data_IF_623441083191
#
_entry.id   IF_623441083191
#
_cell.length_a   1.000
_cell.length_b   1.000
_cell.length_c   1.000
_cell.angle_alpha   90.00
_cell.angle_beta   90.00
_cell.angle_gamma   90.00
#
_symmetry.space_group_name_H-M   'P 1'
#
loop_
_entity.id
_entity.type
_entity.pdbx_description
1 polymer ?
#
# COMPACT_ATOMS: atom_id res chain seq x y z
N UNK A 1 -7.47 16.85 -17.61
CA UNK A 1 -8.61 16.14 -17.00
C UNK A 1 -8.38 15.15 -15.65
N UNK A 2 -8.11 15.44 -14.71
CA UNK A 2 -7.75 14.71 -13.34
C UNK A 2 -8.58 13.50 -13.42
N UNK A 3 -8.52 12.50 -13.96
CA UNK A 3 -9.28 11.32 -13.92
C UNK A 3 -9.00 11.07 -12.08
N UNK A 4 -10.32 11.37 -11.44
CA UNK A 4 -10.41 10.24 -10.12
C UNK A 4 -9.31 9.68 -9.52
N UNK A 5 -8.39 9.61 -8.95
CA UNK A 5 -8.16 8.78 -8.51
C UNK A 5 -8.73 7.62 -7.63
N UNK A 6 -8.83 6.87 -8.28
CA UNK A 6 -9.59 5.86 -7.60
C UNK A 6 -9.21 5.39 -6.24
N UNK A 7 -10.20 4.95 -5.52
CA UNK A 7 -9.51 4.08 -4.24
C UNK A 7 -8.82 2.58 -4.77
N UNK A 8 -9.32 2.12 -5.48
CA UNK A 8 -8.54 1.65 -5.99
C UNK A 8 -6.97 1.69 -6.83
N UNK A 9 -6.83 2.81 -7.35
CA UNK A 9 -5.63 3.26 -7.93
C UNK A 9 -4.38 3.51 -6.67
N UNK A 10 -5.16 4.29 -5.79
CA UNK A 10 -4.37 4.28 -4.43
C UNK A 10 -3.58 3.24 -4.09
N UNK A 11 -4.91 2.53 -3.55
CA UNK A 11 -4.52 1.13 -3.10
C UNK A 11 -3.23 0.81 -3.87
N UNK A 12 -3.24 0.72 -5.25
CA UNK A 12 -2.71 -0.13 -5.96
C UNK A 12 -1.31 0.94 -6.20
N UNK A 13 -1.13 2.05 -5.73
CA UNK A 13 0.10 2.49 -6.23
C UNK A 13 0.76 2.41 -4.59
N UNK A 14 -0.02 2.41 -3.28
CA UNK A 14 0.39 2.26 -1.71
C UNK A 14 1.22 0.82 -2.12
N UNK A 15 0.45 -0.41 -3.12
CA UNK A 15 1.18 -1.87 -3.08
C UNK A 15 2.98 -1.82 -3.30
N UNK A 16 2.70 -0.75 -5.00
CA UNK A 16 3.66 -0.77 -5.71
C UNK A 16 4.81 -0.27 -4.86
N UNK A 17 4.84 0.87 -4.27
CA UNK A 17 5.55 1.23 -3.26
C UNK A 17 6.40 0.58 -2.06
N UNK A 18 5.25 0.12 -1.47
CA UNK A 18 5.55 -1.43 -0.14
C UNK A 18 6.74 -1.74 -1.32
N UNK A 19 6.24 -2.73 -2.03
CA UNK A 19 6.96 -4.14 -3.49
C UNK A 19 8.40 -3.26 -3.29
N UNK A 20 8.42 -2.32 -3.94
CA UNK A 20 9.86 -1.42 -4.34
C UNK A 20 10.63 -0.97 -3.31
N UNK A 21 10.04 -0.50 -2.36
CA UNK A 21 11.07 -0.89 -0.97
C UNK A 21 11.39 -1.87 -0.23
N UNK A 22 10.86 -3.16 0.09
CA UNK A 22 11.05 -4.43 0.22
C UNK A 22 12.48 -4.88 -0.89
N UNK A 23 12.01 -4.59 -2.24
CA UNK A 23 12.67 -5.31 -3.11
C UNK A 23 14.02 -4.30 -2.43
N UNK A 24 14.40 -3.25 -2.77
CA UNK A 24 15.39 -2.04 -2.70
C UNK A 24 16.46 -2.27 -1.25
N UNK A 25 15.24 -2.27 -0.12
CA UNK A 25 15.56 -2.23 1.33
C UNK A 25 16.37 -3.47 1.54
N UNK A 26 17.63 -3.54 1.56
CA UNK A 26 18.55 -4.48 2.51
C UNK A 26 18.19 -4.66 3.79
N UNK A 27 17.80 -3.91 4.66
CA UNK A 27 17.39 -4.24 5.88
C UNK A 27 15.83 -4.80 6.36
N UNK A 28 14.99 -4.44 4.84
CA UNK A 28 13.79 -5.12 4.82
C UNK A 28 13.36 -6.35 4.91
N UNK A 29 13.96 -7.43 5.22
CA UNK A 29 14.06 -8.61 4.90
C UNK A 29 12.38 -9.15 4.78
N UNK A 30 11.91 -10.18 3.55
CA UNK A 30 10.32 -10.05 3.72
C UNK A 30 10.67 -11.57 4.97
N UNK A 31 9.66 -11.32 5.74
CA UNK A 31 7.73 -11.20 5.00
C UNK A 31 7.29 -10.13 5.90
N UNK A 32 8.36 -8.91 6.67
CA UNK A 32 7.82 -7.94 7.45
C UNK A 32 8.70 -7.01 7.13
N UNK A 33 8.72 -5.77 6.89
CA UNK A 33 9.41 -5.00 6.66
C UNK A 33 9.15 -4.36 8.22
N UNK A 34 10.84 -4.55 8.20
CA UNK A 34 11.19 -3.96 10.07
C UNK A 34 11.82 -2.46 9.80
N UNK A 35 11.97 -1.97 9.19
CA UNK A 35 12.24 -0.63 8.44
C UNK A 35 11.22 0.08 8.70
N UNK A 36 11.57 1.52 9.21
CA UNK A 36 10.64 2.80 9.59
C UNK A 36 9.67 3.15 8.54
N UNK A 37 10.04 3.56 7.80
CA UNK A 37 10.10 3.69 5.82
C UNK A 37 8.88 2.68 5.11
N UNK A 38 9.42 1.05 5.46
CA UNK A 38 8.53 0.09 5.48
C UNK A 38 6.78 -0.23 6.11
N UNK A 39 7.60 -0.25 7.12
CA UNK A 39 6.22 -0.15 8.29
C UNK A 39 5.01 0.86 7.62
N UNK A 40 5.52 2.17 7.33
CA UNK A 40 4.85 3.27 6.94
C UNK A 40 4.36 3.01 5.72
N UNK A 41 4.78 2.78 4.63
CA UNK A 41 4.27 1.61 3.80
C UNK A 41 3.16 1.05 3.44
N UNK A 42 3.60 -0.11 4.36
CA UNK A 42 2.80 -1.44 5.16
C UNK A 42 1.46 -0.75 5.58
N UNK A 43 1.59 0.19 6.63
CA UNK A 43 0.11 0.94 7.31
C UNK A 43 -0.40 1.58 6.02
N UNK A 44 0.43 2.22 5.51
CA UNK A 44 -0.32 2.82 4.03
C UNK A 44 -1.18 2.09 3.45
N UNK A 45 -0.57 1.10 2.60
CA UNK A 45 -1.32 -0.12 2.42
C UNK A 45 -2.56 -0.52 2.50
N UNK A 46 -2.35 -1.18 3.60
CA UNK A 46 -3.23 -1.64 5.13
C UNK A 46 -4.77 -0.68 4.80
N UNK A 47 -4.34 0.33 4.82
CA UNK A 47 -5.44 1.55 5.16
C UNK A 47 -6.46 1.56 4.31
N UNK A 48 -5.50 1.69 2.55
CA UNK A 48 -6.22 1.67 1.79
C UNK A 48 -6.80 0.58 1.14
N UNK A 49 -6.27 -0.82 1.40
CA UNK A 49 -6.84 -2.19 0.98
C UNK A 49 -8.46 -2.03 2.36
N UNK A 50 -8.23 -1.94 3.49
CA UNK A 50 -9.45 -1.83 3.87
C UNK A 50 -10.60 -0.85 3.49
N UNK A 51 -10.00 0.20 3.55
CA UNK A 51 -11.16 1.13 2.78
C UNK A 51 -11.79 0.77 0.95
N UNK A 52 -10.80 0.32 0.54
CA UNK A 52 -11.21 -0.40 -0.98
C UNK A 52 -12.32 -1.76 -0.28
N UNK A 53 -12.06 -2.91 0.28
CA UNK A 53 -13.02 -3.48 0.64
C UNK A 53 -14.00 -3.15 1.34
N UNK A 54 -14.46 -2.42 2.29
CA UNK A 54 -15.18 -1.83 3.03
C UNK A 54 -16.07 -1.08 1.94
N UNK A 55 -15.66 -0.60 0.71
CA UNK A 55 -15.88 0.22 -0.12
C UNK A 55 -17.07 -0.83 -1.19
N UNK A 56 -16.25 -1.94 -1.18
CA UNK A 56 -16.84 -3.01 -1.89
C UNK A 56 -18.17 -3.86 -1.71
N UNK A 57 -18.16 -3.82 0.16
CA UNK A 57 -18.91 -4.67 1.01
C UNK A 57 -20.48 -3.35 0.94
N UNK A 58 -20.28 -2.52 0.76
CA UNK A 58 -21.41 -1.47 0.51
C UNK A 58 -21.27 -1.58 -0.83
N UNK A 59 -21.51 -1.90 -1.57
CA UNK A 59 -21.71 -2.09 -3.28
C UNK A 59 -22.85 -3.35 -3.36
#
# INVERSE_FOLDING_TARGET
>A
MLMADSLYDRYMKASAAYRVHVKACSRCSPPVARCTAGRELHTSFVRLQDAYLARLRRS
#
